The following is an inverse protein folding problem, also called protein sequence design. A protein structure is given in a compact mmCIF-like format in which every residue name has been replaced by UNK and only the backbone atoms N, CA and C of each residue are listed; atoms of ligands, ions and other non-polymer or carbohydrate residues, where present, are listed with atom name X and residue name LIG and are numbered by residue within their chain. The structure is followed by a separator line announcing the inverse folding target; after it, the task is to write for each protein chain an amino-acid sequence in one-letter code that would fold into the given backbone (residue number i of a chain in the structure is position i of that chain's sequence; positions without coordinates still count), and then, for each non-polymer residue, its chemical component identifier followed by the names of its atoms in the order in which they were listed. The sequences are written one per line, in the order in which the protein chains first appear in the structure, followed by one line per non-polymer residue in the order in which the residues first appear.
data_IF_666138696523
#
_entry.id   IF_666138696523
#
_cell.length_a   1.000
_cell.length_b   1.000
_cell.length_c   1.000
_cell.angle_alpha   90.00
_cell.angle_beta   90.00
_cell.angle_gamma   90.00
#
_symmetry.space_group_name_H-M   'P 1'
#
loop_
_entity.id
_entity.type
_entity.pdbx_description
1 polymer ?
#
# COMPACT_ATOMS: atom_id res chain seq x y z
N UNK A 1 -48.86 6.45 -8.40
CA UNK A 1 -47.44 5.95 -7.31
C UNK A 1 -47.46 7.57 -7.05
N UNK A 2 -47.38 7.67 -5.29
CA UNK A 2 -47.05 9.11 -5.16
C UNK A 2 -45.64 9.85 -4.94
N UNK A 3 -45.43 11.36 -5.64
CA UNK A 3 -44.22 11.68 -5.62
C UNK A 3 -43.84 11.66 -4.33
N UNK A 4 -43.88 11.44 -2.95
CA UNK A 4 -43.09 11.14 -1.93
C UNK A 4 -42.61 10.11 -2.01
N UNK A 5 -43.49 9.10 -1.99
CA UNK A 5 -42.52 8.00 -2.22
C UNK A 5 -41.79 7.27 -3.39
N UNK A 6 -41.52 8.12 -4.26
CA UNK A 6 -40.53 7.84 -5.52
C UNK A 6 -39.20 8.55 -5.19
N UNK A 7 -39.59 10.05 -4.67
CA UNK A 7 -38.28 10.71 -3.64
C UNK A 7 -37.82 10.15 -2.75
N UNK A 8 -38.64 9.44 -1.66
CA UNK A 8 -37.49 8.51 -0.57
C UNK A 8 -37.10 7.27 -1.19
N UNK A 9 -38.09 6.76 -2.31
CA UNK A 9 -37.38 5.74 -3.10
C UNK A 9 -35.55 5.53 -3.59
N UNK A 10 -35.41 6.92 -4.15
CA UNK A 10 -34.33 7.36 -4.73
C UNK A 10 -33.39 7.51 -3.80
N UNK A 11 -33.88 8.42 -2.84
CA UNK A 11 -32.70 8.70 -1.37
C UNK A 11 -32.38 7.12 -1.01
N UNK A 12 -32.80 6.63 -0.67
CA UNK A 12 -32.96 5.19 0.18
C UNK A 12 -31.37 4.33 -0.94
N UNK A 13 -32.15 4.53 -2.18
CA UNK A 13 -31.03 3.73 -3.64
C UNK A 13 -29.96 4.37 -3.47
N UNK A 14 -29.87 5.60 -3.37
CA UNK A 14 -28.16 6.55 -3.53
C UNK A 14 -27.58 6.36 -2.50
N UNK A 15 -28.43 5.97 -1.01
CA UNK A 15 -27.63 5.75 0.22
C UNK A 15 -26.82 3.94 0.02
N UNK A 16 -27.21 3.40 -0.70
CA UNK A 16 -26.88 1.91 -0.89
C UNK A 16 -25.45 1.63 -1.50
N UNK A 17 -25.27 2.90 -2.18
CA UNK A 17 -24.05 2.89 -3.40
C UNK A 17 -22.51 3.14 -2.28
N UNK A 18 -23.00 3.77 -1.62
CA UNK A 18 -21.63 3.84 -0.44
C UNK A 18 -20.46 2.74 -0.10
N UNK A 19 -20.87 1.36 -0.15
CA UNK A 19 -20.06 0.66 0.46
C UNK A 19 -18.88 0.23 -0.35
N UNK A 20 -19.29 0.58 -1.74
CA UNK A 20 -18.14 0.05 -3.12
C UNK A 20 -16.46 0.54 -2.85
N UNK A 21 -15.86 1.28 -1.90
CA UNK A 21 -14.82 1.94 -2.18
C UNK A 21 -13.59 0.63 -1.84
N UNK A 22 -13.49 -0.55 -3.12
CA UNK A 22 -11.97 -1.23 -2.76
C UNK A 22 -11.26 -0.09 -3.90
N UNK A 23 -10.25 0.39 -3.30
CA UNK A 23 -9.40 1.67 -4.44
C UNK A 23 -8.49 0.59 -4.81
N UNK A 24 -7.87 0.41 -6.05
CA UNK A 24 -6.92 -0.31 -6.10
C UNK A 24 -5.22 -0.16 -5.69
N UNK A 25 -5.07 -1.40 -5.61
CA UNK A 25 -2.92 -1.47 -5.10
C UNK A 25 -1.99 -1.08 -6.27
N UNK A 26 -1.58 0.31 -5.93
CA UNK A 26 -0.87 0.65 -7.07
C UNK A 26 0.65 0.38 -6.62
N UNK A 27 1.18 0.14 -7.28
CA UNK A 27 2.84 -0.12 -7.12
C UNK A 27 3.57 1.74 -6.55
N UNK A 28 4.62 1.68 -6.09
CA UNK A 28 5.03 2.79 -5.34
C UNK A 28 6.14 3.27 -6.29
N UNK A 29 6.72 3.79 -6.80
CA UNK A 29 7.91 4.25 -7.47
C UNK A 29 8.42 6.01 -6.93
N UNK A 30 9.34 5.84 -6.16
CA UNK A 30 9.77 7.20 -5.92
C UNK A 30 11.08 7.61 -6.14
N UNK A 31 11.55 8.45 -6.44
CA UNK A 31 12.79 9.36 -6.39
C UNK A 31 13.02 10.26 -5.28
N UNK A 32 14.15 10.42 -4.69
CA UNK A 32 14.65 11.02 -3.11
C UNK A 32 15.50 12.45 -3.96
N UNK A 33 15.47 13.04 -3.36
CA UNK A 33 16.20 14.77 -3.78
C UNK A 33 17.71 14.44 -3.42
N UNK A 34 17.46 13.94 -2.19
CA UNK A 34 19.46 13.17 -1.52
C UNK A 34 19.98 11.49 -2.00
N UNK A 35 20.76 11.82 -1.96
CA UNK A 35 21.69 10.16 -1.91
C UNK A 35 21.84 9.93 -1.00
N UNK A 36 21.91 8.60 -0.51
CA UNK A 36 21.87 7.61 0.70
C UNK A 36 22.80 6.62 0.64
N UNK A 37 23.67 6.49 1.58
CA UNK A 37 24.92 5.10 0.90
C UNK A 37 23.41 3.82 1.11
N UNK A 38 23.73 2.42 0.23
CA UNK A 38 23.30 1.24 0.01
C UNK A 38 23.06 0.60 1.70
N UNK A 39 23.36 0.74 2.20
CA UNK A 39 23.62 0.61 3.89
C UNK A 39 22.37 1.62 4.72
N UNK A 40 22.38 2.63 4.44
CA UNK A 40 21.79 3.46 4.46
C UNK A 40 19.98 3.63 4.20
N UNK A 41 20.29 3.04 3.15
CA UNK A 41 18.88 3.27 2.31
C UNK A 41 17.64 1.81 2.69
N UNK A 42 18.57 0.76 2.87
CA UNK A 42 18.30 -0.69 3.51
C UNK A 42 17.98 -0.65 4.70
N UNK A 43 18.71 0.28 5.33
CA UNK A 43 17.86 0.19 7.62
C UNK A 43 17.09 0.90 7.14
N UNK A 44 17.01 2.28 6.35
CA UNK A 44 15.53 3.23 6.71
C UNK A 44 14.66 2.27 6.05
N UNK A 45 14.58 1.92 5.05
CA UNK A 45 13.19 1.08 4.39
C UNK A 45 13.07 -0.18 5.55
N UNK A 46 13.99 -1.02 6.17
CA UNK A 46 13.69 -1.89 6.83
C UNK A 46 12.89 -1.84 8.20
N UNK A 47 13.62 -0.28 8.68
CA UNK A 47 13.15 0.12 9.96
C UNK A 47 11.24 0.39 9.71
N UNK A 48 11.43 1.38 8.36
CA UNK A 48 9.53 2.01 8.17
C UNK A 48 9.06 0.40 7.56
N UNK A 49 9.53 -0.56 7.54
CA UNK A 49 8.22 -1.69 7.29
C UNK A 49 8.27 -2.04 8.88
N UNK A 50 9.19 -2.31 9.61
CA UNK A 50 9.25 -3.00 11.17
C UNK A 50 8.13 -2.43 11.44
N UNK A 51 8.16 -1.08 11.56
CA UNK A 51 7.25 0.00 12.53
C UNK A 51 5.73 -0.08 11.74
N UNK A 52 5.53 -0.39 10.65
CA UNK A 52 4.21 -1.03 9.98
C UNK A 52 3.78 -2.36 9.89
N UNK A 53 4.83 -2.99 11.22
CA UNK A 53 4.75 -4.42 10.90
C UNK A 53 4.52 -5.64 9.94
N UNK A 54 5.51 -5.10 8.99
CA UNK A 54 6.02 -5.91 7.90
C UNK A 54 7.18 -7.01 8.29
N UNK A 55 7.50 -8.15 8.18
CA UNK A 55 8.38 -9.20 8.09
C UNK A 55 9.24 -8.64 7.09
N UNK A 56 10.59 -7.99 6.94
CA UNK A 56 11.36 -7.42 6.32
C UNK A 56 12.75 -8.07 5.85
N UNK A 57 12.84 -9.38 4.78
CA UNK A 57 13.21 -9.97 4.71
C UNK A 57 14.79 -9.09 3.37
N UNK A 58 16.36 -8.84 3.73
CA UNK A 58 17.01 -8.78 2.59
C UNK A 58 16.84 -9.60 1.49
N UNK A 59 16.92 -10.15 0.56
CA UNK A 59 17.69 -10.98 -0.40
C UNK A 59 18.45 -10.99 -1.39
N UNK A 60 18.54 -9.56 -1.42
CA UNK A 60 20.48 -9.68 -2.17
C UNK A 60 20.88 -8.02 -2.24
N UNK A 61 21.63 -7.69 -2.45
CA UNK A 61 21.98 -5.99 -2.53
C UNK A 61 21.40 -5.19 -3.36
N UNK A 62 20.29 -4.44 -2.48
CA UNK A 62 19.18 -3.53 -3.46
C UNK A 62 17.93 -4.30 -3.03
N UNK A 63 17.70 -5.42 -3.02
CA UNK A 63 16.04 -6.33 -2.68
C UNK A 63 16.04 -6.20 -1.60
N UNK A 64 14.63 -6.10 -1.16
CA UNK A 64 14.28 -6.29 0.63
C UNK A 64 12.92 -7.21 -0.43
N UNK A 65 12.35 -7.90 0.69
CA UNK A 65 11.14 -8.84 0.03
C UNK A 65 10.25 -8.72 1.85
N UNK A 66 9.21 -7.86 1.52
CA UNK A 66 8.31 -7.72 2.51
C UNK A 66 7.24 -8.44 2.67
N UNK A 67 6.52 -9.19 3.68
CA UNK A 67 5.35 -9.64 4.19
C UNK A 67 4.76 -9.16 5.38
N UNK A 68 3.36 -8.58 5.14
CA UNK A 68 1.95 -8.58 5.88
C UNK A 68 1.22 -9.42 6.39
N UNK A 69 0.95 -10.35 7.08
CA UNK A 69 0.04 -11.20 7.68
C UNK A 69 -0.76 -10.38 8.58
N UNK A 70 -2.06 -10.52 7.88
CA UNK A 70 -3.26 -9.89 9.34
C UNK A 70 -4.37 -10.56 9.77
N UNK A 71 -4.96 -11.63 10.37
CA UNK A 71 -5.93 -12.20 10.01
C UNK A 71 -6.09 -13.05 9.09
N UNK A 72 -7.00 -13.00 8.11
CA UNK A 72 -7.36 -13.78 6.79
C UNK A 72 -6.75 -13.12 5.40
N UNK A 73 -5.81 -11.80 5.95
CA UNK A 73 -5.06 -11.07 5.14
C UNK A 73 -3.71 -11.52 4.83
N UNK A 74 -2.92 -11.72 3.73
CA UNK A 74 -1.29 -11.67 3.73
C UNK A 74 -1.12 -10.67 2.41
N UNK A 75 -0.65 -9.99 2.50
CA UNK A 75 0.37 -9.00 1.61
C UNK A 75 1.76 -9.26 1.44
N UNK A 76 2.28 -9.60 -0.09
CA UNK A 76 3.76 -9.74 -0.19
C UNK A 76 4.49 -8.52 -0.75
N UNK A 77 5.08 -7.98 -0.73
CA UNK A 77 5.78 -6.71 -1.67
C UNK A 77 7.08 -7.17 -1.65
N UNK A 78 7.54 -6.63 -3.09
CA UNK A 78 9.25 -6.73 -3.27
C UNK A 78 9.78 -5.17 -3.33
N UNK A 79 10.18 -4.71 -2.74
CA UNK A 79 11.31 -3.62 -2.82
C UNK A 79 12.36 -3.54 -3.20
N UNK A 80 12.56 -2.98 -4.58
CA UNK A 80 13.98 -2.60 -5.31
C UNK A 80 14.52 -1.36 -4.91
N UNK A 81 15.56 -1.36 -4.59
CA UNK A 81 16.61 0.08 -3.96
C UNK A 81 17.93 0.30 -4.49
N UNK A 82 18.52 1.75 -4.82
CA UNK A 82 19.81 2.20 -4.88
C UNK A 82 19.63 3.48 -3.76
N UNK A 83 20.93 3.97 -4.34
CA UNK A 83 21.15 5.22 -3.31
C UNK A 83 19.85 6.40 -3.50
N UNK A 84 19.32 6.35 -4.89
CA UNK A 84 18.59 7.78 -4.90
C UNK A 84 17.07 6.89 -5.36
N UNK A 85 16.76 5.95 -5.55
CA UNK A 85 15.06 5.69 -5.49
C UNK A 85 14.95 4.30 -4.66
N UNK A 86 13.76 3.94 -4.63
CA UNK A 86 12.92 2.60 -4.14
C UNK A 86 11.95 2.59 -5.04
N UNK A 87 11.49 1.17 -5.14
CA UNK A 87 10.22 0.72 -5.95
C UNK A 87 9.49 -0.17 -4.92
N UNK A 88 8.41 -0.25 -5.03
CA UNK A 88 7.54 -1.22 -3.86
C UNK A 88 6.55 -1.65 -5.17
N UNK A 89 6.70 -2.92 -4.89
CA UNK A 89 5.69 -3.75 -5.92
C UNK A 89 4.91 -4.93 -5.02
N UNK A 90 3.64 -4.63 -4.97
CA UNK A 90 2.98 -5.26 -4.64
C UNK A 90 2.15 -6.73 -5.56
#
# INVERSE_FOLDING_TARGET
MNKKTIFTLAVVAALLTGCARTAPIHNVNQTLTQRYSDNQMKLAIIEAGIGRKWVMTPVSPGVINGRLAQRDFVATIRITYTSQNYRIDY
#
